data_IF_874221034235
#
_entry.id   IF_874221034235
#
_cell.length_a   1.000
_cell.length_b   1.000
_cell.length_c   1.000
_cell.angle_alpha   90.00
_cell.angle_beta   90.00
_cell.angle_gamma   90.00
#
_symmetry.space_group_name_H-M   'P 1'
#
loop_
_entity.id
_entity.type
_entity.pdbx_description
1 polymer ?
#
# COMPACT_ATOMS: atom_id res chain seq x y z
N UNK A 1 27.61 0.72 31.88
CA UNK A 1 26.32 1.47 31.56
C UNK A 1 26.13 0.47 30.38
N UNK A 2 24.98 -0.02 29.90
CA UNK A 2 24.96 -1.46 28.39
C UNK A 2 24.07 -0.02 28.30
N UNK A 3 23.95 0.23 26.77
CA UNK A 3 23.43 1.28 26.30
C UNK A 3 21.87 0.39 25.45
N UNK A 4 21.04 0.23 26.47
CA UNK A 4 19.61 -0.65 25.69
C UNK A 4 19.90 0.60 24.59
N UNK A 5 20.11 -0.44 23.63
CA UNK A 5 19.29 0.13 21.94
C UNK A 5 18.08 -0.51 21.91
N UNK A 6 17.13 0.21 21.94
CA UNK A 6 15.82 -0.26 21.43
C UNK A 6 15.98 -0.45 20.28
N UNK A 7 15.64 -1.40 19.71
CA UNK A 7 15.06 -1.63 18.20
C UNK A 7 13.74 -1.47 17.94
N UNK A 8 13.88 -0.52 17.08
CA UNK A 8 12.46 0.65 16.31
C UNK A 8 12.05 -0.24 15.22
N UNK A 9 11.20 -0.80 14.89
CA UNK A 9 10.59 -1.34 13.74
C UNK A 9 9.92 -0.35 13.07
N UNK A 10 9.71 0.44 12.26
CA UNK A 10 8.80 1.46 11.52
C UNK A 10 8.26 0.56 10.04
N UNK A 11 6.96 -0.01 10.11
CA UNK A 11 6.22 -0.45 9.44
C UNK A 11 5.67 0.54 8.35
N UNK A 12 6.17 0.72 6.33
CA UNK A 12 5.42 1.40 5.58
C UNK A 12 4.67 0.77 4.74
N UNK A 13 3.34 1.04 4.20
CA UNK A 13 2.67 0.39 3.15
C UNK A 13 2.37 0.97 2.31
N UNK A 14 3.06 0.01 0.88
CA UNK A 14 2.82 0.69 -0.79
C UNK A 14 1.13 -0.01 -1.32
N UNK A 15 0.49 0.62 -1.47
CA UNK A 15 -0.65 0.31 -1.73
C UNK A 15 -0.79 0.72 -3.25
N UNK A 16 -1.60 -0.37 -4.12
CA UNK A 16 -1.72 0.22 -5.63
C UNK A 16 -1.84 -0.96 -6.62
N UNK A 17 -2.17 -0.76 -7.41
CA UNK A 17 -2.90 -1.64 -8.23
C UNK A 17 -1.81 -2.32 -9.52
N UNK A 18 -1.57 -3.23 -10.13
CA UNK A 18 -0.80 -3.94 -10.44
C UNK A 18 0.26 -3.17 -11.68
N UNK A 19 1.67 -3.06 -11.81
CA UNK A 19 2.66 -2.44 -12.61
C UNK A 19 2.21 -1.08 -11.74
N UNK A 20 1.72 -0.31 -10.90
CA UNK A 20 2.09 0.74 -10.58
C UNK A 20 3.07 1.64 -10.59
N UNK A 21 3.78 0.66 -9.87
CA UNK A 21 5.38 1.37 -9.24
C UNK A 21 5.71 1.47 -7.93
N UNK A 22 4.81 0.11 -7.35
CA UNK A 22 5.26 -0.44 -5.75
C UNK A 22 6.27 -0.64 -5.27
N UNK A 23 7.08 -1.92 -6.03
CA UNK A 23 8.41 -2.50 -6.28
C UNK A 23 9.53 -1.51 -6.12
N UNK A 24 9.07 -0.81 -7.01
CA UNK A 24 10.59 0.59 -7.75
C UNK A 24 10.32 1.39 -6.64
N UNK A 25 9.08 1.91 -5.81
CA UNK A 25 9.21 3.09 -5.05
C UNK A 25 9.57 2.52 -3.43
N UNK A 26 8.83 0.83 -3.09
CA UNK A 26 10.14 0.45 -2.07
C UNK A 26 11.49 0.50 -2.62
N UNK A 27 12.44 -0.14 -3.61
CA UNK A 27 13.47 -0.10 -3.99
C UNK A 27 14.33 1.19 -3.97
N UNK A 28 13.35 2.42 -4.25
CA UNK A 28 13.72 4.11 -4.10
C UNK A 28 14.22 4.09 -2.74
N UNK A 29 12.86 3.77 -1.79
CA UNK A 29 12.84 4.14 -0.14
C UNK A 29 14.77 3.37 0.33
N UNK A 30 14.61 2.05 -0.08
CA UNK A 30 15.36 1.32 0.50
C UNK A 30 17.06 2.17 0.15
N UNK A 31 17.02 2.35 -0.87
CA UNK A 31 18.23 3.01 -1.65
C UNK A 31 18.94 4.57 -1.24
N UNK A 32 17.63 5.19 -1.00
CA UNK A 32 18.00 6.51 -0.16
C UNK A 32 18.12 6.40 1.18
N UNK A 33 17.19 5.56 2.60
CA UNK A 33 17.55 5.32 3.78
C UNK A 33 18.61 5.04 3.66
N UNK A 34 19.22 4.21 2.85
CA UNK A 34 20.80 3.26 3.54
C UNK A 34 21.71 4.07 3.31
N UNK A 35 21.27 5.49 2.09
CA UNK A 35 22.15 6.32 1.70
C UNK A 35 22.25 7.50 2.73
N UNK A 36 21.10 7.75 3.54
CA UNK A 36 21.16 9.00 4.37
C UNK A 36 21.55 8.76 6.05
N UNK A 37 20.96 7.34 6.59
CA UNK A 37 21.72 6.62 7.68
C UNK A 37 22.13 5.62 7.74
N UNK A 38 23.57 5.36 7.60
CA UNK A 38 24.38 4.25 7.13
C UNK A 38 25.55 3.88 8.63
N UNK A 39 25.34 5.17 9.29
CA UNK A 39 25.50 4.56 10.67
C UNK A 39 24.66 4.09 11.71
N UNK A 40 23.53 3.57 11.71
CA UNK A 40 22.73 3.19 12.22
C UNK A 40 22.54 1.92 11.64
N UNK A 41 22.51 0.55 12.08
CA UNK A 41 22.07 -0.68 11.90
C UNK A 41 20.54 -0.27 11.63
N UNK A 42 19.89 0.22 10.19
CA UNK A 42 18.73 0.09 9.78
C UNK A 42 18.56 -1.07 8.62
N UNK A 43 17.87 -2.00 9.18
CA UNK A 43 17.91 -3.18 8.37
C UNK A 43 16.38 -2.92 7.58
N UNK A 44 16.12 -2.24 6.11
CA UNK A 44 15.37 -2.09 5.52
C UNK A 44 14.92 -3.15 4.79
N UNK A 45 13.62 -4.01 4.96
CA UNK A 45 13.23 -5.06 4.49
C UNK A 45 12.15 -4.56 3.19
N UNK A 46 11.82 -5.41 2.03
CA UNK A 46 11.05 -5.73 1.19
C UNK A 46 10.17 -6.66 1.74
N UNK A 47 9.07 -6.74 1.52
CA UNK A 47 8.41 -7.81 1.99
C UNK A 47 7.06 -7.71 0.87
N UNK A 48 6.84 -8.95 0.48
CA UNK A 48 5.69 -8.90 -0.83
C UNK A 48 4.91 -9.45 -0.25
N UNK A 49 3.02 -9.09 -0.54
CA UNK A 49 2.29 -10.26 -0.01
C UNK A 49 2.40 -11.37 0.06
N UNK A 50 2.87 -11.70 -1.33
CA UNK A 50 3.01 -12.81 -2.07
C UNK A 50 3.81 -13.95 -1.40
N UNK A 51 5.02 -13.63 -1.27
CA UNK A 51 5.27 -14.52 0.27
C UNK A 51 5.08 -15.03 1.40
N UNK A 52 3.98 -14.00 1.59
CA UNK A 52 2.94 -14.70 2.76
C UNK A 52 2.00 -15.79 2.32
N UNK A 53 1.82 -16.16 1.01
CA UNK A 53 0.50 -16.53 0.50
C UNK A 53 0.78 -18.28 0.50
N UNK A 54 1.90 -18.81 0.77
CA UNK A 54 2.62 -20.24 0.61
C UNK A 54 2.30 -20.54 1.98
N UNK A 55 1.61 -21.92 2.03
CA UNK A 55 1.48 -22.90 2.96
C UNK A 55 0.19 -22.90 4.09
N UNK A 56 -1.13 -21.61 3.53
CA UNK A 56 -2.46 -21.57 4.14
C UNK A 56 -2.45 -21.09 5.57
N UNK A 57 -1.52 -20.94 6.18
CA UNK A 57 -1.30 -20.29 7.26
C UNK A 57 -0.67 -18.89 6.73
N UNK A 58 -1.59 -17.97 7.16
CA UNK A 58 -1.35 -16.47 7.58
C UNK A 58 -0.18 -16.26 8.14
N UNK A 59 1.12 -15.56 8.38
CA UNK A 59 1.84 -16.04 9.56
C UNK A 59 1.42 -14.51 10.16
N UNK A 60 0.23 -13.89 9.84
CA UNK A 60 -0.43 -12.74 10.21
C UNK A 60 -1.80 -13.05 11.22
N UNK A 61 -2.12 -12.36 12.13
CA UNK A 61 -2.80 -13.04 13.39
C UNK A 61 -4.28 -12.28 12.28
N UNK A 62 -4.95 -13.44 11.86
CA UNK A 62 -5.80 -13.42 11.47
C UNK A 62 -7.19 -12.56 12.04
N UNK A 63 -7.07 -12.60 13.41
CA UNK A 63 -8.13 -11.53 14.21
C UNK A 63 -7.96 -10.19 13.86
N UNK A 64 -6.81 -10.12 13.50
CA UNK A 64 -6.42 -8.00 12.99
C UNK A 64 -6.53 -7.99 11.67
N UNK A 65 -7.39 -8.97 11.02
CA UNK A 65 -7.66 -8.94 9.68
C UNK A 65 -8.95 -9.00 8.85
N UNK A 66 -10.03 -8.09 8.75
CA UNK A 66 -11.13 -8.48 8.47
C UNK A 66 -11.39 -9.63 7.11
N UNK A 67 -11.53 -10.40 7.71
CA UNK A 67 -11.94 -11.58 6.76
C UNK A 67 -11.71 -11.59 5.15
N UNK A 68 -11.45 -10.42 3.88
CA UNK A 68 -11.64 -10.28 3.08
C UNK A 68 -10.24 -10.42 2.21
N UNK A 69 -9.88 -11.04 1.60
CA UNK A 69 -9.07 -11.33 1.18
C UNK A 69 -8.51 -9.83 -0.28
N UNK A 70 -8.63 -8.58 0.05
CA UNK A 70 -9.33 -8.24 -0.89
C UNK A 70 -9.01 -5.73 -0.68
N UNK A 71 -7.89 -5.93 0.58
CA UNK A 71 -7.79 -4.55 0.96
C UNK A 71 -6.01 -4.76 0.83
N UNK A 72 -5.40 -4.08 -0.12
CA UNK A 72 -4.07 -3.36 -0.32
C UNK A 72 -3.55 -2.94 0.90
N UNK A 73 -4.16 -2.16 1.40
CA UNK A 73 -3.75 -1.19 3.26
C UNK A 73 -4.55 -1.29 3.75
N UNK A 74 -5.11 -2.29 4.64
CA UNK A 74 -5.76 -2.49 5.62
C UNK A 74 -4.83 -3.12 6.48
N UNK A 75 -3.71 -2.59 7.37
CA UNK A 75 -2.87 -3.57 8.47
C UNK A 75 -2.85 -1.98 9.65
N UNK A 76 -3.55 -2.86 10.72
CA UNK A 76 -4.20 -1.85 12.15
C UNK A 76 -2.48 -1.80 12.86
N UNK A 77 -1.38 -2.11 12.21
CA UNK A 77 -0.31 -1.81 12.99
C UNK A 77 1.32 -1.08 11.73
N UNK A 78 0.71 -0.05 11.20
CA UNK A 78 1.29 0.55 10.48
C UNK A 78 1.48 2.02 11.17
N UNK A 79 3.07 2.59 10.37
CA UNK A 79 3.28 4.17 11.03
C UNK A 79 3.18 5.26 9.89
N UNK A 80 2.92 4.42 8.16
CA UNK A 80 2.80 4.38 7.43
C UNK A 80 1.95 4.33 5.89
N UNK A 81 0.97 4.92 5.33
CA UNK A 81 0.63 3.95 4.53
C UNK A 81 0.15 5.04 3.04
N UNK A 82 1.30 4.65 2.57
CA UNK A 82 1.30 4.93 0.93
C UNK A 82 0.51 4.23 -0.76
N UNK A 83 -0.60 5.19 -1.05
CA UNK A 83 -1.15 4.72 -2.07
C UNK A 83 -0.55 5.16 -3.42
N UNK A 84 0.11 4.50 -4.20
CA UNK A 84 0.09 4.49 -5.62
C UNK A 84 -0.71 4.83 -6.50
N UNK A 85 -0.89 6.08 -6.84
CA UNK A 85 -2.08 6.29 -7.83
C UNK A 85 -1.50 6.41 -9.38
N UNK A 86 -1.32 5.27 -9.72
CA UNK A 86 -0.97 5.89 -11.28
C UNK A 86 -1.97 5.51 -12.36
N UNK A 87 -2.24 6.17 -13.48
CA UNK A 87 -2.75 5.93 -14.58
C UNK A 87 -2.94 4.42 -14.97
N UNK A 88 -3.41 4.57 -15.27
CA UNK A 88 -4.62 2.82 -15.64
C UNK A 88 -3.43 2.37 -17.11
N UNK A 89 -3.68 3.79 -18.10
CA UNK A 89 -2.42 3.58 -19.52
C UNK A 89 -1.43 3.13 -18.61
N UNK A 90 -0.88 4.11 -18.05
CA UNK A 90 0.72 3.92 -17.48
C UNK A 90 1.22 2.58 -16.81
N UNK A 91 0.23 2.33 -16.44
CA UNK A 91 0.29 0.52 -15.58
C UNK A 91 0.09 -0.52 -16.65
N UNK A 92 -0.51 -0.47 -17.54
CA UNK A 92 -1.13 -1.02 -19.17
C UNK A 92 0.64 -0.96 -19.47
N UNK A 93 0.93 -0.18 -20.14
CA UNK A 93 2.35 -0.17 -20.58
C UNK A 93 3.13 -0.68 -19.95
N UNK A 94 3.65 -0.38 -18.82
CA UNK A 94 4.69 -0.60 -17.75
C UNK A 94 4.62 -2.31 -17.82
N UNK A 95 3.48 -2.94 -17.94
CA UNK A 95 2.99 -4.41 -17.84
C UNK A 95 3.43 -4.83 -18.55
N UNK A 96 2.96 -4.26 -20.30
CA UNK A 96 3.80 -4.89 -21.44
C UNK A 96 5.32 -4.59 -21.65
N UNK A 97 5.43 -3.43 -21.31
CA UNK A 97 7.02 -3.36 -21.06
C UNK A 97 7.80 -4.31 -20.70
N UNK A 98 7.23 -4.74 -19.66
CA UNK A 98 8.32 -5.47 -18.65
C UNK A 98 7.81 -6.92 -18.97
N UNK A 99 6.56 -7.33 -19.54
CA UNK A 99 6.81 -9.06 -19.52
C UNK A 99 6.26 -9.29 -21.13
N UNK A 100 5.94 -8.44 -21.57
CA UNK A 100 6.17 -8.74 -23.11
C UNK A 100 7.17 -8.39 -23.99
N UNK A 101 7.97 -7.14 -23.53
CA UNK A 101 9.20 -6.56 -24.51
C UNK A 101 10.18 -7.08 -23.67
N UNK A 102 10.87 -6.75 -22.25
CA UNK A 102 11.55 -6.81 -21.52
C UNK A 102 11.75 -8.71 -21.28
N UNK A 103 11.27 -8.97 -20.30
CA UNK A 103 11.23 -10.27 -19.53
C UNK A 103 10.79 -11.45 -20.26
N UNK A 104 10.24 -11.43 -21.25
CA UNK A 104 9.24 -11.80 -22.59
C UNK A 104 9.30 -13.18 -21.65
N UNK A 105 8.14 -12.70 -20.49
CA UNK A 105 7.36 -14.39 -19.48
C UNK A 105 6.04 -13.94 -19.83
N UNK A 106 5.48 -13.28 -20.65
CA UNK A 106 4.07 -13.19 -21.15
C UNK A 106 4.14 -13.13 -22.74
N UNK A 107 2.65 -13.38 -23.85
CA UNK A 107 2.38 -12.80 -24.86
C UNK A 107 1.38 -11.67 -24.64
N UNK A 108 1.30 -10.75 -25.60
CA UNK A 108 0.75 -9.66 -25.30
C UNK A 108 -0.78 -9.89 -25.43
N UNK A 109 -1.01 -10.75 -26.09
CA UNK A 109 -2.63 -11.06 -25.59
C UNK A 109 -3.20 -11.47 -24.50
N UNK A 110 -2.30 -12.22 -23.87
CA UNK A 110 -2.22 -12.84 -22.67
C UNK A 110 -2.68 -11.64 -21.64
N UNK A 111 -2.02 -10.33 -21.85
CA UNK A 111 -1.34 -9.61 -20.95
C UNK A 111 -2.80 -8.55 -20.85
N UNK A 112 -3.13 -8.43 -22.07
CA UNK A 112 -4.24 -7.79 -22.25
C UNK A 112 -5.54 -8.16 -22.11
N UNK A 113 -5.61 -9.79 -21.91
CA UNK A 113 -7.00 -10.71 -21.88
C UNK A 113 -6.92 -10.37 -19.75
N UNK A 114 -5.85 -10.25 -19.57
CA UNK A 114 -5.50 -10.26 -17.71
C UNK A 114 -6.10 -9.47 -17.36
N UNK A 115 -5.82 -8.27 -18.43
CA UNK A 115 -6.13 -6.69 -17.79
C UNK A 115 -7.62 -6.76 -18.03
N UNK A 116 -7.99 -7.01 -19.54
CA UNK A 116 -9.22 -6.58 -19.20
C UNK A 116 -10.67 -7.37 -18.48
N UNK A 117 -10.08 -8.86 -18.16
CA UNK A 117 -10.99 -10.23 -17.58
C UNK A 117 -10.87 -9.55 -15.89
N UNK A 118 -9.47 -9.14 -15.67
CA UNK A 118 -9.11 -9.06 -14.02
C UNK A 118 -8.29 -8.09 -13.59
N UNK A 119 -7.88 -7.67 -13.94
CA UNK A 119 -6.87 -6.34 -13.31
C UNK A 119 -7.54 -4.91 -12.99
N UNK A 120 -8.22 -4.91 -14.34
CA UNK A 120 -9.10 -3.79 -14.21
C UNK A 120 -10.14 -4.05 -13.32
N UNK A 121 -11.11 -4.79 -13.36
CA UNK A 121 -12.04 -5.06 -12.16
C UNK A 121 -11.61 -4.94 -10.74
N UNK A 122 -10.78 -5.68 -10.73
CA UNK A 122 -9.64 -5.67 -9.18
C UNK A 122 -9.12 -4.54 -8.91
N UNK A 123 -8.72 -3.20 -9.71
CA UNK A 123 -8.25 -1.99 -9.44
C UNK A 123 -9.66 -1.46 -8.96
N UNK A 124 -10.55 -1.48 -9.95
CA UNK A 124 -12.10 -0.30 -9.69
C UNK A 124 -12.43 -0.89 -8.16
N UNK A 125 -12.92 -2.26 -8.43
CA UNK A 125 -13.78 -2.74 -7.08
C UNK A 125 -13.02 -3.20 -5.58
N UNK A 126 -11.75 -3.62 -5.90
CA UNK A 126 -10.79 -3.44 -4.30
C UNK A 126 -9.57 -2.73 -3.79
N UNK A 127 -9.07 -2.50 -5.20
CA UNK A 127 -7.69 -1.50 -4.71
C UNK A 127 -8.05 -0.10 -4.66
N UNK A 128 -8.52 0.46 -5.41
CA UNK A 128 -9.25 2.11 -5.48
C UNK A 128 -9.57 2.49 -4.56
N UNK A 129 -10.28 1.87 -3.66
CA UNK A 129 -11.23 2.11 -2.64
C UNK A 129 -10.21 2.42 -1.71
N UNK A 130 -9.28 1.56 -1.33
CA UNK A 130 -8.42 1.67 -0.55
C UNK A 130 -7.43 2.84 -0.45
N UNK A 131 -7.85 3.51 -1.16
CA UNK A 131 -6.64 4.76 -1.22
C UNK A 131 -7.51 6.09 -0.26
N UNK A 132 -8.30 5.51 0.24
CA UNK A 132 -9.01 6.56 1.21
C UNK A 132 -8.65 6.59 2.41
N UNK A 133 -7.82 5.33 2.88
CA UNK A 133 -6.87 4.78 4.00
C UNK A 133 -5.38 5.06 3.77
N UNK A 134 -5.35 5.69 2.79
CA UNK A 134 -3.47 6.57 2.21
C UNK A 134 -3.31 7.87 3.40
N UNK A 135 -2.28 7.82 3.97
CA UNK A 135 -1.33 8.78 4.49
C UNK A 135 -0.97 9.66 3.59
N UNK A 136 -0.51 8.96 2.64
CA UNK A 136 0.22 9.62 1.57
C UNK A 136 -0.33 9.28 0.03
N UNK A 137 -0.62 9.44 -0.90
CA UNK A 137 -0.90 9.53 -2.27
C UNK A 137 0.10 10.29 -2.78
N UNK A 138 0.58 9.03 -3.79
CA UNK A 138 1.65 9.21 -5.08
C UNK A 138 1.25 8.91 -6.47
N UNK A 139 0.78 9.99 -6.87
CA UNK A 139 0.13 9.89 -8.62
C UNK A 139 1.43 9.25 -9.80
N UNK A 140 2.47 9.03 -9.64
CA UNK A 140 3.47 8.86 -10.34
C UNK A 140 4.70 7.62 -9.97
N UNK A 141 4.07 7.22 -8.70
CA UNK A 141 5.35 6.37 -7.93
C UNK A 141 6.32 6.95 -7.65
N UNK A 142 7.85 6.51 -7.87
CA UNK A 142 9.12 6.91 -7.49
C UNK A 142 9.54 7.78 -7.83
N UNK A 143 8.89 9.23 -7.74
CA UNK A 143 9.45 10.43 -8.55
C UNK A 143 10.48 10.68 -7.20
N UNK A 144 11.54 11.50 -7.05
CA UNK A 144 12.20 11.35 -6.31
C UNK A 144 11.89 12.14 -5.31
N UNK A 145 10.89 13.54 -5.18
CA UNK A 145 10.19 14.05 -4.53
C UNK A 145 9.22 13.55 -3.43
N UNK A 146 8.32 12.46 -3.97
CA UNK A 146 7.57 11.72 -3.50
C UNK A 146 8.56 10.66 -2.56
N UNK A 147 9.44 10.13 -2.80
CA UNK A 147 10.48 9.34 -2.46
C UNK A 147 10.54 9.90 -1.02
N UNK A 148 11.12 11.44 -1.01
CA UNK A 148 11.91 12.11 -0.36
C UNK A 148 11.20 12.30 0.88
N UNK A 149 9.61 12.84 0.27
CA UNK A 149 8.83 13.17 1.50
C UNK A 149 8.17 11.77 2.26
N UNK A 150 8.17 10.54 2.10
CA UNK A 150 8.06 9.73 3.05
C UNK A 150 9.49 9.21 3.86
N UNK A 151 10.46 9.50 3.23
CA UNK A 151 11.74 9.30 4.10
C UNK A 151 11.50 10.60 5.08
N UNK A 152 11.59 11.60 4.82
CA UNK A 152 11.21 12.87 6.03
C UNK A 152 10.26 12.46 6.91
N UNK A 153 9.87 11.78 6.53
CA UNK A 153 8.43 11.14 7.66
C UNK A 153 8.95 10.07 8.58
N UNK A 154 9.95 9.22 7.73
CA UNK A 154 9.94 8.34 8.36
C UNK A 154 11.47 8.17 9.46
N UNK A 155 12.01 9.89 8.98
CA UNK A 155 12.90 10.21 9.69
C UNK A 155 12.41 11.02 11.17
N UNK A 156 11.21 11.35 11.09
CA UNK A 156 10.57 11.78 12.36
C UNK A 156 10.06 10.88 13.17
N UNK A 157 9.88 9.39 12.57
CA UNK A 157 9.55 8.22 13.65
C UNK A 157 11.24 8.28 14.29
N UNK A 158 12.01 8.10 13.92
CA UNK A 158 13.15 7.45 13.78
C UNK A 158 14.14 8.16 14.79
N UNK A 159 14.03 9.41 15.05
CA UNK A 159 14.47 10.78 15.47
C UNK A 159 13.59 11.02 16.60
N UNK A 160 12.55 10.71 16.97
CA UNK A 160 11.64 11.30 18.59
C UNK A 160 11.61 9.97 19.48
N UNK A 161 11.87 10.50 19.96
CA UNK A 161 11.94 9.53 21.48
C UNK A 161 11.09 9.76 22.12
N UNK A 162 9.85 10.44 22.16
CA UNK A 162 8.50 11.18 22.68
C UNK A 162 7.61 10.75 21.56
N UNK A 163 7.11 10.15 20.51
CA UNK A 163 6.10 9.34 20.03
C UNK A 163 6.13 8.13 20.50
N UNK A 164 5.37 7.67 21.13
CA UNK A 164 4.49 6.79 22.09
C UNK A 164 4.16 5.81 20.88
N UNK A 165 4.29 4.63 20.97
CA UNK A 165 3.48 3.50 19.89
C UNK A 165 2.15 3.63 20.03
N UNK A 166 1.32 5.04 21.12
CA UNK A 166 0.12 5.70 20.92
C UNK A 166 0.04 5.88 19.53
N UNK A 167 -0.26 5.30 18.48
CA UNK A 167 -0.70 5.35 16.94
C UNK A 167 -2.11 5.27 16.97
N UNK A 168 -2.95 5.11 17.91
CA UNK A 168 -4.13 4.54 18.11
C UNK A 168 -5.20 5.79 18.34
N UNK A 169 -4.71 6.98 18.82
CA UNK A 169 -5.38 8.11 18.98
C UNK A 169 -5.34 8.76 17.58
N UNK A 170 -5.63 9.08 16.72
CA UNK A 170 -6.37 9.36 15.10
C UNK A 170 -7.50 10.30 16.28
N UNK A 171 -7.65 11.50 15.51
CA UNK A 171 -8.70 12.75 16.05
C UNK A 171 -9.66 11.96 15.86
N UNK A 172 -11.06 11.03 16.27
CA UNK A 172 -11.88 10.21 15.45
C UNK A 172 -12.26 11.60 14.54
N UNK A 173 -12.09 11.03 13.20
CA UNK A 173 -12.51 11.34 12.58
C UNK A 173 -14.06 10.88 11.88
N UNK A 174 -15.64 11.23 12.37
CA UNK A 174 -16.72 10.70 12.10
C UNK A 174 -16.72 10.59 10.89
N UNK A 175 -16.03 11.23 9.95
CA UNK A 175 -16.78 11.25 8.34
C UNK A 175 -15.71 10.02 7.65
N UNK A 176 -14.47 9.29 8.12
CA UNK A 176 -13.69 8.12 7.73
C UNK A 176 -14.59 6.94 8.05
N UNK A 177 -14.57 6.44 6.51
CA UNK A 177 -15.12 4.92 7.13
C UNK A 177 -14.13 4.02 8.42
N UNK A 178 -15.05 4.12 9.24
CA UNK A 178 -14.07 3.54 10.69
C UNK A 178 -13.90 2.05 10.10
N UNK A 179 -12.38 1.77 10.47
CA UNK A 179 -12.26 0.24 10.44
C UNK A 179 -13.23 -0.70 10.53
N UNK A 180 -14.11 -0.69 10.70
CA UNK A 180 -15.03 -1.59 10.95
C UNK A 180 -16.41 -1.38 10.47
N UNK A 181 -16.06 -2.13 8.91
CA UNK A 181 -17.24 -2.80 8.35
C UNK A 181 -18.25 -1.86 7.35
N UNK A 182 -18.39 -1.78 6.46
CA UNK A 182 -19.09 -1.65 5.45
C UNK A 182 -19.22 -1.86 4.04
N UNK A 183 -18.07 -2.43 3.82
CA UNK A 183 -18.31 -2.48 2.20
C UNK A 183 -19.49 -2.76 1.57
N UNK A 184 -20.49 -3.09 2.28
CA UNK A 184 -22.11 -3.34 1.29
C UNK A 184 -22.44 -2.02 1.17
N UNK A 185 -22.25 -1.02 1.98
CA UNK A 185 -23.26 -0.03 1.73
C UNK A 185 -22.05 1.27 1.36
N UNK A 186 -22.92 1.88 0.06
CA UNK A 186 -22.30 2.67 -1.19
C UNK A 186 -21.77 3.09 -2.12
N UNK A 187 -22.61 2.12 -3.35
CA UNK A 187 -22.60 2.48 -4.55
C UNK A 187 -23.55 3.33 -4.99
N UNK A 188 -22.79 4.59 -5.08
CA UNK A 188 -23.96 6.01 -5.48
C UNK A 188 -24.32 5.39 -6.91
N UNK A 189 -24.99 5.25 -7.36
CA UNK A 189 -25.58 4.19 -8.86
C UNK A 189 -25.98 5.99 -9.21
N UNK A 190 -25.60 6.63 -10.02
CA UNK A 190 -25.79 7.84 -10.91
C UNK A 190 -26.71 7.97 -11.97
N UNK A 191 -27.35 6.29 -12.27
CA UNK A 191 -28.22 6.23 -13.13
C UNK A 191 -29.56 6.27 -12.61
N UNK A 192 -29.68 6.35 -10.95
CA UNK A 192 -31.00 6.26 -10.25
C UNK A 192 -30.70 7.01 -9.27
N UNK A 193 -31.07 8.20 -9.59
CA UNK A 193 -31.42 9.64 -8.28
C UNK A 193 -32.20 9.13 -7.22
N UNK A 194 -31.78 8.06 -6.55
CA UNK A 194 -32.71 7.56 -5.26
C UNK A 194 -31.61 6.95 -4.30
N UNK A 195 -31.14 6.88 -3.16
CA UNK A 195 -30.97 5.98 -2.39
C UNK A 195 -31.85 5.06 -1.77
N UNK A 196 -31.57 3.68 -1.29
CA UNK A 196 -32.29 3.05 -0.60
C UNK A 196 -32.10 2.77 1.13
N UNK A 197 -32.18 3.14 2.22
CA UNK A 197 -32.00 2.59 3.53
C UNK A 197 -32.66 1.00 3.05
N UNK A 198 -31.28 0.15 3.50
CA UNK A 198 -31.73 -1.40 3.43
C UNK A 198 -31.86 -1.75 4.86
N UNK A 199 -32.91 -1.69 5.31
CA UNK A 199 -33.69 -2.49 7.10
C UNK A 199 -32.77 -3.93 6.95
#
# INVERSE_FOLDING_TARGET
MASNTVNRSIIVLLGGGHASGKKTTALSLKEELSAIVPECHVDVQIIDMNDYTVDGKSSIDSSQFVSNKSAAISINKTHIKAFIDSDSDTRLIRWIRRDVLQNQTDSLEGVINAYLLGARSEMSDFIFPTKEFADVILPRGAEPNAVRLIIDGIMLYLNDKHLTNDTTQFPENILRPNEIGNFQKERFDVQKNKFYELN
#
